data_IF_858513804169
#
_entry.id   IF_858513804169
#
_cell.length_a   1.000
_cell.length_b   1.000
_cell.length_c   1.000
_cell.angle_alpha   90.00
_cell.angle_beta   90.00
_cell.angle_gamma   90.00
#
_symmetry.space_group_name_H-M   'P 1'
#
loop_
_entity.id
_entity.type
_entity.pdbx_description
1 polymer ?
#
# COMPACT_ATOMS: atom_id res chain seq x y z
N UNK A 1 19.94 -20.59 -4.70
CA UNK A 1 20.06 -19.06 -3.89
C UNK A 1 20.04 -19.61 -2.41
N UNK A 2 21.07 -19.38 -1.41
CA UNK A 2 21.47 -19.08 -0.19
C UNK A 2 20.18 -17.90 0.21
N UNK A 3 19.48 -18.39 1.32
CA UNK A 3 18.15 -17.17 1.82
C UNK A 3 19.44 -16.32 2.84
N UNK A 4 18.78 -15.36 2.80
CA UNK A 4 20.10 -14.46 3.75
C UNK A 4 19.69 -14.41 5.14
N UNK A 5 20.20 -14.56 6.14
CA UNK A 5 20.08 -14.90 7.28
C UNK A 5 19.17 -13.48 7.96
N UNK A 6 17.58 -14.00 8.68
CA UNK A 6 16.85 -12.69 8.73
C UNK A 6 16.28 -11.74 8.06
N UNK A 7 16.16 -12.38 6.85
CA UNK A 7 14.56 -12.17 5.72
C UNK A 7 14.03 -13.13 6.16
N UNK A 8 13.10 -13.58 6.82
CA UNK A 8 11.60 -14.39 7.18
C UNK A 8 11.06 -14.14 5.75
N UNK A 9 11.02 -14.79 4.44
CA UNK A 9 10.45 -14.25 3.43
C UNK A 9 8.89 -14.48 3.58
N UNK A 10 8.62 -15.87 4.83
CA UNK A 10 7.45 -16.40 4.82
C UNK A 10 6.13 -15.02 5.37
N UNK A 11 6.79 -14.49 6.57
CA UNK A 11 6.27 -13.54 6.45
C UNK A 11 5.98 -12.47 5.89
N UNK A 12 6.40 -12.19 5.19
CA UNK A 12 6.26 -10.95 4.24
C UNK A 12 5.73 -10.96 3.01
N UNK A 13 5.53 -12.43 2.26
CA UNK A 13 4.47 -13.60 2.01
C UNK A 13 3.06 -12.23 1.61
N UNK A 14 2.73 -11.74 0.39
CA UNK A 14 1.65 -11.39 0.26
C UNK A 14 0.00 -12.21 -0.12
N UNK A 15 -0.02 -13.17 0.88
CA UNK A 15 -1.01 -14.42 1.00
C UNK A 15 -2.81 -13.62 1.35
N UNK A 16 -2.57 -12.37 2.01
CA UNK A 16 -4.06 -12.20 2.00
C UNK A 16 -4.65 -11.18 0.92
N UNK A 17 -5.68 -12.49 0.48
CA UNK A 17 -6.69 -11.20 -0.70
C UNK A 17 -7.41 -10.59 0.30
N UNK A 18 -7.41 -9.05 -0.48
CA UNK A 18 -8.82 -8.10 -0.08
C UNK A 18 -9.07 -7.47 -1.25
N UNK A 19 -10.26 -7.03 -1.32
CA UNK A 19 -11.20 -6.47 -2.21
C UNK A 19 -11.46 -4.94 -1.62
N UNK A 20 -11.44 -3.83 -2.92
CA UNK A 20 -12.25 -2.84 -2.44
C UNK A 20 -13.40 -2.36 -3.67
N UNK A 21 -14.33 -1.68 -3.37
CA UNK A 21 -15.65 -1.41 -4.10
C UNK A 21 -15.47 0.19 -4.10
N UNK A 22 -15.54 0.26 -5.65
CA UNK A 22 -15.70 2.05 -5.79
C UNK A 22 -16.62 2.31 -6.70
N UNK A 23 -17.09 3.63 -6.46
CA UNK A 23 -18.30 4.01 -6.90
C UNK A 23 -17.64 4.23 -8.99
N UNK A 24 -18.33 4.90 -9.52
CA UNK A 24 -18.02 5.20 -10.57
C UNK A 24 -16.94 6.24 -11.09
N UNK A 25 -17.20 7.41 -10.07
CA UNK A 25 -16.76 8.15 -10.10
C UNK A 25 -15.13 8.59 -9.73
N UNK A 26 -15.04 7.71 -8.09
CA UNK A 26 -14.03 7.49 -7.85
C UNK A 26 -12.83 6.40 -8.30
N UNK A 27 -13.34 5.51 -8.81
CA UNK A 27 -12.50 4.88 -10.30
C UNK A 27 -12.42 5.41 -11.16
N UNK A 28 -12.83 6.33 -12.04
CA UNK A 28 -12.33 7.78 -12.72
C UNK A 28 -11.33 8.15 -12.67
N UNK A 29 -11.42 9.07 -11.45
CA UNK A 29 -10.71 9.68 -10.80
C UNK A 29 -9.18 8.80 -10.43
N UNK A 30 -9.60 7.17 -9.81
CA UNK A 30 -8.18 6.67 -9.78
C UNK A 30 -7.73 6.60 -11.17
N UNK A 31 -8.12 5.98 -12.22
CA UNK A 31 -7.83 5.64 -13.66
C UNK A 31 -7.06 6.99 -14.05
N UNK A 32 -7.61 8.00 -14.16
CA UNK A 32 -6.93 9.13 -14.43
C UNK A 32 -5.62 9.37 -13.76
N UNK A 33 -5.81 9.30 -12.37
CA UNK A 33 -4.73 9.62 -11.69
C UNK A 33 -3.41 8.12 -12.08
N UNK A 34 -3.91 6.90 -12.43
CA UNK A 34 -2.94 6.06 -12.64
C UNK A 34 -2.45 6.16 -14.49
N UNK A 35 -3.44 6.60 -14.92
CA UNK A 35 -2.63 7.08 -16.17
C UNK A 35 -1.48 8.39 -16.31
N UNK A 36 -1.87 9.71 -15.88
CA UNK A 36 -0.94 10.58 -15.39
C UNK A 36 0.12 10.20 -15.16
N UNK A 37 0.55 8.89 -13.95
CA UNK A 37 1.43 8.76 -13.02
C UNK A 37 2.12 8.04 -14.01
N UNK A 38 1.48 7.28 -15.12
CA UNK A 38 1.95 6.02 -15.83
C UNK A 38 2.28 4.91 -14.80
N UNK A 39 1.24 4.64 -13.50
CA UNK A 39 1.16 3.83 -12.61
C UNK A 39 0.69 2.10 -13.71
N UNK A 40 1.76 1.51 -13.79
CA UNK A 40 1.06 -0.25 -14.05
C UNK A 40 0.70 -0.92 -13.54
N UNK A 41 0.85 -0.65 -12.33
CA UNK A 41 -0.03 -1.97 -11.33
C UNK A 41 -0.95 -1.04 -9.76
N UNK A 42 -2.03 -0.86 -10.37
CA UNK A 42 -3.06 -0.45 -9.63
C UNK A 42 -2.84 -0.65 -8.22
N UNK A 43 -2.43 -2.28 -7.49
CA UNK A 43 -3.28 -2.72 -6.45
C UNK A 43 -1.79 -2.70 -5.77
N UNK A 44 -1.32 -2.51 -6.36
CA UNK A 44 0.19 -2.47 -5.68
C UNK A 44 0.62 -0.66 -5.23
N UNK A 45 -0.07 0.12 -5.84
CA UNK A 45 -0.46 1.67 -5.65
C UNK A 45 -1.12 1.83 -4.42
N UNK A 46 -2.18 1.00 -4.32
CA UNK A 46 -3.62 1.15 -3.36
C UNK A 46 -2.95 0.87 -2.86
N UNK A 47 -2.33 -0.56 -2.20
CA UNK A 47 -1.92 -1.01 -1.17
C UNK A 47 -0.45 0.01 -0.14
N UNK A 48 0.15 0.45 -1.30
CA UNK A 48 0.75 1.55 -1.11
C UNK A 48 0.40 2.37 -0.32
N UNK A 49 -0.48 3.42 -1.26
CA UNK A 49 -1.01 4.51 -0.46
C UNK A 49 -1.67 4.24 0.58
N UNK A 50 -2.27 3.38 0.91
CA UNK A 50 -2.94 3.20 2.41
C UNK A 50 -2.17 2.17 3.63
N UNK A 51 -1.19 1.29 3.26
CA UNK A 51 0.16 1.71 4.12
C UNK A 51 0.69 3.29 4.48
N UNK A 52 0.94 3.84 3.68
CA UNK A 52 1.60 5.16 4.22
C UNK A 52 0.91 5.77 4.89
N UNK A 53 -0.64 6.11 4.82
CA UNK A 53 -1.92 6.74 5.46
C UNK A 53 -1.51 5.48 7.08
N UNK A 54 -1.84 4.92 7.19
CA UNK A 54 -1.83 4.24 7.94
C UNK A 54 -0.36 4.43 9.15
N UNK A 55 1.16 4.00 8.60
CA UNK A 55 2.07 4.36 9.32
C UNK A 55 2.09 5.92 9.55
N UNK A 56 1.90 6.90 9.10
CA UNK A 56 1.68 8.00 9.10
C UNK A 56 1.06 8.67 10.08
N UNK A 57 -0.26 7.94 10.42
CA UNK A 57 -1.11 8.17 11.66
C UNK A 57 -0.08 7.78 12.44
N UNK A 58 -0.07 6.91 12.54
CA UNK A 58 1.04 5.80 13.78
C UNK A 58 1.68 7.00 14.30
N UNK A 59 3.04 7.45 13.34
CA UNK A 59 4.26 8.57 13.86
C UNK A 59 3.24 9.67 14.25
N UNK A 60 2.28 10.14 13.99
CA UNK A 60 1.36 11.58 14.96
C UNK A 60 0.78 10.87 15.90
N UNK A 61 0.07 10.24 16.18
CA UNK A 61 -0.28 9.45 17.45
C UNK A 61 1.06 8.99 18.50
N UNK A 62 2.07 8.36 17.74
CA UNK A 62 3.15 8.42 18.98
C UNK A 62 3.27 9.56 20.01
N UNK A 63 3.49 9.14 21.19
CA UNK A 63 3.54 10.65 21.91
C UNK A 63 5.25 11.03 21.62
N UNK A 64 5.22 12.17 21.53
CA UNK A 64 6.68 12.70 20.87
C UNK A 64 7.29 13.02 22.39
N UNK A 65 8.58 12.02 22.73
CA UNK A 65 8.76 12.83 23.89
C UNK A 65 9.48 14.04 23.66
N UNK A 66 8.93 14.81 24.89
CA UNK A 66 9.81 16.23 25.60
C UNK A 66 10.45 16.35 25.26
#
# INVERSE_FOLDING_TARGET
>A
MLKRPGFNNDRLKRVHRKALLFNSLELEAIDIYCSRYKIKNRSKFLREAIIAKVLKQFEQDHPKLF
#
